data_IF_270277106857
#
_entry.id   IF_270277106857
#
_cell.length_a   1.000
_cell.length_b   1.000
_cell.length_c   1.000
_cell.angle_alpha   90.00
_cell.angle_beta   90.00
_cell.angle_gamma   90.00
#
_symmetry.space_group_name_H-M   'P 1'
#
loop_
_entity.id
_entity.type
_entity.pdbx_description
1 polymer ?
#
# COMPACT_ATOMS: atom_id res chain seq x y z
N UNK A 1 -43.87 3.60 -12.53
CA UNK A 1 -42.20 4.55 -12.68
C UNK A 1 -41.73 3.12 -11.88
N UNK A 2 -41.08 2.21 -12.44
CA UNK A 2 -39.67 0.94 -12.13
C UNK A 2 -38.59 1.56 -11.46
N UNK A 3 -39.29 1.16 -9.73
CA UNK A 3 -37.95 1.72 -9.05
C UNK A 3 -36.37 1.12 -9.26
N UNK A 4 -35.05 1.59 -9.90
CA UNK A 4 -34.03 1.50 -10.22
C UNK A 4 -33.60 0.13 -9.39
N UNK A 5 -33.44 -0.73 -8.54
CA UNK A 5 -32.73 -1.49 -7.54
C UNK A 5 -31.51 -0.87 -7.42
N UNK A 6 -30.70 -0.11 -6.74
CA UNK A 6 -29.52 0.31 -6.18
C UNK A 6 -29.22 -0.73 -5.32
N UNK A 7 -27.80 -1.75 -6.12
CA UNK A 7 -26.75 -2.76 -5.90
C UNK A 7 -25.68 -2.06 -4.74
N UNK A 8 -25.61 -2.40 -3.78
CA UNK A 8 -24.18 -1.84 -2.52
C UNK A 8 -23.27 -3.03 -2.64
N UNK A 9 -21.56 -2.70 -2.42
CA UNK A 9 -21.03 -3.51 -1.76
C UNK A 9 -21.21 -3.25 -0.49
N UNK A 10 -21.08 -4.18 0.85
CA UNK A 10 -21.14 -4.35 2.01
C UNK A 10 -19.54 -4.89 2.68
N UNK A 11 -19.10 -3.82 3.17
CA UNK A 11 -17.79 -3.61 3.50
C UNK A 11 -17.63 -3.51 4.86
N UNK A 12 -16.27 -4.41 5.71
CA UNK A 12 -16.30 -4.78 7.02
C UNK A 12 -14.85 -4.61 7.14
N UNK A 13 -14.77 -3.09 8.26
CA UNK A 13 -13.07 -3.87 8.41
C UNK A 13 -12.58 -4.87 9.23
N UNK A 14 -11.75 -5.42 8.68
CA UNK A 14 -11.14 -6.28 8.55
C UNK A 14 -10.55 -6.42 10.31
N UNK A 15 -9.91 -5.38 11.16
CA UNK A 15 -9.04 -5.51 12.37
C UNK A 15 -9.88 -4.20 13.27
N UNK A 16 -11.30 -3.72 13.01
CA UNK A 16 -12.03 -3.48 13.69
C UNK A 16 -12.32 -4.10 15.12
N UNK A 17 -11.96 -2.99 16.11
CA UNK A 17 -12.12 -3.22 17.66
C UNK A 17 -13.72 -3.25 17.66
N UNK A 18 -15.02 -3.03 16.83
CA UNK A 18 -16.31 -3.20 16.68
C UNK A 18 -16.36 -3.47 15.62
N UNK A 19 -17.11 -4.72 15.40
CA UNK A 19 -17.45 -5.27 13.81
C UNK A 19 -18.77 -4.58 13.38
N UNK A 20 -19.24 -3.63 14.45
CA UNK A 20 -20.52 -2.97 13.75
C UNK A 20 -20.88 -2.30 12.86
N UNK A 21 -19.50 -1.55 12.34
CA UNK A 21 -19.87 -0.61 11.63
C UNK A 21 -19.51 -1.15 10.03
N UNK A 22 -20.67 -1.40 9.14
CA UNK A 22 -20.45 -1.92 7.55
C UNK A 22 -20.71 -0.39 7.04
N UNK A 23 -19.62 -0.70 5.86
CA UNK A 23 -19.64 0.83 4.60
C UNK A 23 -20.40 0.12 3.55
N UNK A 24 -21.48 1.09 2.90
CA UNK A 24 -22.08 0.51 2.31
C UNK A 24 -21.36 1.24 0.69
N UNK A 25 -21.30 0.96 -0.41
CA UNK A 25 -20.80 1.70 -1.66
C UNK A 25 -21.37 1.23 -2.51
N UNK A 26 -21.73 1.80 -3.60
CA UNK A 26 -22.63 2.18 -5.17
C UNK A 26 -21.96 1.14 -5.37
N UNK A 27 -22.58 0.08 -6.01
CA UNK A 27 -21.42 -0.92 -7.02
C UNK A 27 -21.30 -0.14 -8.39
N UNK A 28 -22.11 1.13 -8.71
CA UNK A 28 -21.56 2.13 -9.90
C UNK A 28 -20.53 2.74 -9.37
N UNK A 29 -20.04 2.87 -8.04
CA UNK A 29 -18.66 4.03 -7.44
C UNK A 29 -17.85 2.76 -7.27
N UNK A 30 -17.69 1.42 -7.41
CA UNK A 30 -16.63 0.78 -7.53
C UNK A 30 -15.72 0.84 -7.80
N UNK A 31 -14.91 1.78 -8.74
CA UNK A 31 -13.24 2.45 -8.90
C UNK A 31 -12.56 2.66 -8.16
N UNK A 32 -12.79 2.80 -6.49
CA UNK A 32 -12.13 2.80 -5.57
C UNK A 32 -12.06 1.67 -4.79
N UNK A 33 -12.68 0.31 -5.46
CA UNK A 33 -11.88 -0.92 -4.93
C UNK A 33 -11.57 -2.07 -5.67
N UNK A 34 -10.50 -2.83 -5.24
CA UNK A 34 -9.82 -4.15 -5.68
C UNK A 34 -10.08 -5.22 -5.08
N UNK A 35 -9.30 -6.14 -5.44
CA UNK A 35 -9.70 -7.09 -4.95
C UNK A 35 -8.33 -7.42 -4.01
N UNK A 36 -8.26 -7.79 -2.78
CA UNK A 36 -7.39 -8.16 -1.96
C UNK A 36 -5.88 -9.73 -2.32
N UNK A 37 -5.30 -8.89 -2.09
CA UNK A 37 -3.74 -9.74 -3.04
C UNK A 37 -3.79 -10.87 -2.65
N UNK A 38 -2.92 -11.88 -3.46
CA UNK A 38 -2.80 -13.40 -2.73
C UNK A 38 -1.57 -13.56 -1.70
N UNK A 39 -1.65 -14.19 -1.02
CA UNK A 39 -0.06 -14.66 -0.42
C UNK A 39 1.01 -14.55 -0.81
N UNK A 40 1.18 -15.32 -2.21
CA UNK A 40 2.45 -15.22 -2.51
C UNK A 40 2.80 -13.81 -2.98
N UNK A 41 1.67 -12.88 -3.37
CA UNK A 41 2.08 -11.78 -3.85
C UNK A 41 2.13 -10.80 -2.67
N UNK A 42 1.55 -10.68 -1.51
CA UNK A 42 2.05 -10.38 -0.52
C UNK A 42 3.78 -10.49 0.30
N UNK A 43 3.63 -11.73 -0.23
CA UNK A 43 5.49 -12.31 0.36
C UNK A 43 6.45 -11.74 -0.66
N UNK A 44 6.62 -11.96 -2.63
CA UNK A 44 6.77 -11.02 -2.98
C UNK A 44 6.81 -9.93 -3.33
N UNK A 45 6.30 -8.87 -2.45
CA UNK A 45 6.23 -7.60 -2.40
C UNK A 45 7.12 -7.23 -0.87
N UNK A 46 6.69 -8.22 -0.10
CA UNK A 46 7.65 -8.11 1.17
C UNK A 46 9.21 -8.08 0.86
N UNK A 47 9.68 -8.92 0.09
CA UNK A 47 10.87 -9.14 -0.12
C UNK A 47 11.24 -8.11 -1.29
N UNK A 48 10.47 -7.88 -1.70
CA UNK A 48 10.94 -7.09 -2.93
C UNK A 48 10.91 -5.60 -3.15
N UNK A 49 10.68 -5.21 -2.10
CA UNK A 49 10.15 -3.41 -1.51
C UNK A 49 12.44 -3.21 -1.31
N UNK A 50 13.06 -3.97 -1.19
CA UNK A 50 14.16 -3.39 -1.31
C UNK A 50 14.63 -2.90 -2.41
N UNK A 51 13.65 -3.50 -3.60
CA UNK A 51 14.08 -3.28 -5.05
C UNK A 51 13.62 -1.88 -6.01
N UNK A 52 12.28 -1.98 -5.19
CA UNK A 52 11.38 -1.17 -5.60
C UNK A 52 12.53 0.63 -5.26
N UNK A 53 12.38 1.06 -6.49
CA UNK A 53 12.54 2.43 -6.48
C UNK A 53 11.60 3.67 -6.27
N UNK A 54 11.36 4.36 -5.57
CA UNK A 54 10.81 5.74 -5.00
C UNK A 54 11.26 6.73 -6.01
N UNK A 55 10.12 6.78 -6.52
CA UNK A 55 10.54 8.33 -7.14
C UNK A 55 11.12 9.49 -6.76
N UNK A 56 12.10 9.84 -7.31
CA UNK A 56 13.04 10.86 -6.68
C UNK A 56 12.15 12.32 -6.46
N UNK A 57 11.03 12.75 -6.83
CA UNK A 57 10.61 14.15 -6.71
C UNK A 57 9.72 14.01 -5.51
N UNK A 58 9.61 12.43 -4.54
CA UNK A 58 8.89 12.67 -3.14
C UNK A 58 9.98 12.82 -1.98
N UNK A 59 11.37 12.78 -2.11
CA UNK A 59 12.40 12.88 -1.54
C UNK A 59 12.29 14.22 -1.28
N UNK A 60 12.26 15.54 -2.38
CA UNK A 60 12.30 16.66 -1.71
C UNK A 60 11.30 17.08 -1.43
N UNK A 61 11.37 18.29 -0.65
CA UNK A 61 10.49 19.39 -0.18
C UNK A 61 9.72 20.15 -1.15
N UNK A 62 9.68 19.80 -2.41
CA UNK A 62 8.72 20.68 -3.92
C UNK A 62 7.49 20.71 -3.60
N UNK A 63 7.08 21.98 -3.97
CA UNK A 63 5.36 22.71 -4.04
C UNK A 63 5.43 21.60 -4.81
N UNK A 64 3.88 21.16 -4.53
CA UNK A 64 2.87 19.68 -5.06
C UNK A 64 2.72 18.56 -4.16
N UNK A 65 4.11 18.43 -3.61
CA UNK A 65 4.43 17.00 -2.91
C UNK A 65 3.28 16.48 -2.54
N UNK A 66 2.58 16.81 -1.50
CA UNK A 66 1.20 16.66 -0.67
C UNK A 66 0.37 15.79 -2.16
N UNK A 67 0.13 16.82 -3.19
CA UNK A 67 -0.83 16.68 -4.26
C UNK A 67 -0.42 15.32 -5.24
N UNK A 68 0.68 14.97 -5.04
CA UNK A 68 1.56 13.67 -5.63
C UNK A 68 1.20 12.64 -4.39
N UNK A 69 1.37 12.51 -3.01
CA UNK A 69 0.91 11.64 -2.26
C UNK A 69 -0.58 11.43 -2.13
N UNK A 70 -1.17 12.39 -2.02
CA UNK A 70 -3.05 12.00 -2.38
C UNK A 70 -2.94 10.65 -3.75
N UNK A 71 -2.36 11.33 -4.47
CA UNK A 71 -3.10 10.81 -5.80
C UNK A 71 -2.17 9.58 -5.94
N UNK A 72 -0.88 8.93 -5.42
CA UNK A 72 -0.73 7.68 -5.07
C UNK A 72 -1.80 7.01 -4.21
N UNK A 73 -1.95 7.65 -3.56
CA UNK A 73 -3.25 6.86 -2.00
C UNK A 73 -4.53 6.32 -3.03
N UNK A 74 -5.27 7.01 -3.51
CA UNK A 74 -6.19 7.81 -4.52
C UNK A 74 -6.17 6.79 -5.87
N UNK A 75 -4.59 6.17 -6.04
CA UNK A 75 -4.96 5.75 -7.45
C UNK A 75 -5.39 4.05 -6.99
N UNK A 76 -5.48 3.62 -5.50
CA UNK A 76 -5.08 2.12 -4.74
C UNK A 76 -4.88 0.84 -5.48
N UNK A 77 -3.09 1.72 -6.09
CA UNK A 77 -2.16 0.63 -6.70
C UNK A 77 -1.22 0.49 -5.19
N UNK A 78 -0.87 -0.57 -4.96
CA UNK A 78 -0.48 -0.93 -4.15
C UNK A 78 1.03 -1.21 -4.45
N UNK A 79 1.47 -1.22 -5.37
CA UNK A 79 2.78 -1.04 -5.72
C UNK A 79 3.16 0.62 -5.55
N UNK A 80 2.21 1.81 -6.07
CA UNK A 80 2.50 3.45 -5.47
C UNK A 80 2.75 3.54 -4.24
N UNK A 81 1.47 2.94 -3.42
CA UNK A 81 1.56 2.54 -2.32
C UNK A 81 2.71 2.47 -1.50
N UNK A 82 3.19 1.25 -2.01
CA UNK A 82 4.60 1.05 -0.80
C UNK A 82 5.70 1.42 -2.03
N UNK A 83 6.03 2.20 -3.46
CA UNK A 83 6.84 3.26 -3.30
C UNK A 83 7.07 4.81 -2.63
N UNK A 84 5.78 5.05 -2.39
CA UNK A 84 5.15 6.34 -1.25
C UNK A 84 5.74 5.79 0.19
N UNK A 85 5.58 4.46 0.94
CA UNK A 85 5.99 4.17 2.14
C UNK A 85 7.34 4.07 1.83
N UNK A 86 7.74 3.68 1.28
CA UNK A 86 9.25 3.45 1.31
C UNK A 86 10.31 4.95 0.90
N UNK A 87 9.49 5.79 -0.02
CA UNK A 87 10.14 6.78 -0.08
C UNK A 87 10.40 7.86 1.53
N UNK A 88 9.21 7.59 1.90
CA UNK A 88 9.05 8.48 3.65
C UNK A 88 9.41 7.63 4.32
N UNK A 89 9.68 6.18 4.25
CA UNK A 89 11.10 6.06 5.51
C UNK A 89 12.10 6.51 5.14
N UNK A 90 12.81 6.21 3.92
CA UNK A 90 13.78 6.54 3.54
C UNK A 90 14.32 8.54 3.90
N UNK A 91 13.22 9.42 3.74
CA UNK A 91 13.31 10.68 4.05
C UNK A 91 13.74 10.48 5.38
N UNK A 92 12.69 10.04 6.54
CA UNK A 92 12.56 9.91 7.83
C UNK A 92 13.82 9.15 8.55
N UNK A 93 14.69 8.20 7.95
CA UNK A 93 16.21 8.50 7.84
C UNK A 93 16.98 9.36 7.31
N UNK A 94 16.76 9.88 6.49
CA UNK A 94 17.99 10.73 6.01
C UNK A 94 17.73 12.07 6.76
N UNK A 95 16.76 12.86 7.73
CA UNK A 95 16.71 13.95 8.80
C UNK A 95 17.02 13.39 9.74
N UNK A 96 17.52 12.05 10.13
CA UNK A 96 18.01 11.55 11.34
C UNK A 96 17.45 11.94 12.37
N UNK A 97 18.00 12.47 13.87
CA UNK A 97 17.57 12.39 15.09
C UNK A 97 16.92 14.34 15.54
N UNK A 98 17.67 15.26 14.66
CA UNK A 98 18.23 16.35 15.07
C UNK A 98 16.65 17.00 14.31
N UNK A 99 16.35 16.89 13.48
CA UNK A 99 14.82 17.49 12.47
C UNK A 99 13.61 16.46 12.87
N UNK A 100 12.50 17.26 12.46
CA UNK A 100 11.57 16.92 12.75
C UNK A 100 11.11 16.53 10.98
N UNK A 101 10.29 15.20 10.80
CA UNK A 101 9.61 15.22 9.88
C UNK A 101 8.53 16.10 9.45
N UNK A 102 8.17 16.73 8.34
CA UNK A 102 7.11 17.39 8.24
C UNK A 102 5.81 16.75 8.78
N UNK A 103 4.94 17.75 9.02
CA UNK A 103 3.33 17.05 9.19
C UNK A 103 2.78 16.13 7.96
N UNK A 104 2.84 16.48 7.36
CA UNK A 104 2.26 16.06 6.15
C UNK A 104 2.83 14.89 6.00
N UNK A 105 4.65 14.48 6.20
CA UNK A 105 5.02 13.41 5.62
C UNK A 105 4.64 11.98 6.54
N UNK A 106 4.83 12.79 7.50
CA UNK A 106 4.07 12.06 8.93
C UNK A 106 2.61 11.03 8.36
N UNK A 107 1.64 11.98 7.73
CA UNK A 107 0.38 11.91 7.66
C UNK A 107 0.29 10.79 6.79
N UNK A 108 0.70 11.13 5.55
CA UNK A 108 0.81 9.54 4.18
C UNK A 108 1.75 8.76 4.61
N UNK A 109 2.68 8.82 5.56
CA UNK A 109 3.28 7.59 5.85
C UNK A 109 2.25 7.25 7.07
N UNK A 110 1.80 7.42 7.19
CA UNK A 110 0.62 6.42 9.03
C UNK A 110 -0.36 6.29 7.82
N UNK A 111 -0.64 6.96 6.96
CA UNK A 111 -1.90 5.85 5.96
C UNK A 111 -1.58 5.00 5.37
N UNK A 112 0.00 5.28 4.21
CA UNK A 112 0.38 4.64 3.84
C UNK A 112 0.87 2.92 4.94
N UNK A 113 1.44 3.06 5.52
CA UNK A 113 1.96 1.98 6.30
C UNK A 113 0.30 1.39 7.14
N UNK A 114 -0.38 1.96 7.21
CA UNK A 114 -1.92 1.05 7.55
C UNK A 114 -2.55 0.26 7.21
N UNK A 115 -2.40 1.05 5.56
CA UNK A 115 -3.10 0.41 4.00
C UNK A 115 -2.59 -0.76 4.00
N UNK A 116 -0.96 -0.72 4.01
CA UNK A 116 -0.14 -1.95 3.46
C UNK A 116 -0.44 -3.29 4.58
N UNK A 117 0.21 -2.53 5.78
CA UNK A 117 -0.24 -3.29 7.09
C UNK A 117 -0.92 -4.16 7.25
N UNK A 118 -1.91 -3.57 7.36
CA UNK A 118 -3.59 -4.24 7.29
C UNK A 118 -3.67 -5.49 6.28
N UNK A 119 -3.46 -4.86 5.13
CA UNK A 119 -3.96 -6.08 3.92
C UNK A 119 -2.80 -6.93 4.16
N UNK A 120 -1.83 -6.88 4.03
CA UNK A 120 -0.90 -8.05 4.13
C UNK A 120 -0.92 -8.91 5.83
N UNK A 121 -1.09 -8.22 6.64
CA UNK A 121 -1.34 -8.99 8.05
C UNK A 121 -2.37 -9.80 7.97
N UNK A 122 -3.42 -9.33 7.36
CA UNK A 122 -4.79 -10.55 6.94
C UNK A 122 -4.65 -11.52 6.07
N UNK A 123 -4.05 -11.38 5.01
CA UNK A 123 -3.50 -12.03 3.81
C UNK A 123 -2.45 -13.18 4.48
N UNK A 124 -1.79 -12.87 5.16
CA UNK A 124 -0.25 -13.63 6.03
C UNK A 124 -0.76 -14.56 7.31
N UNK A 125 -2.29 -13.95 7.52
CA UNK A 125 -2.41 -14.29 9.22
C UNK A 125 -1.26 -14.06 9.90
N UNK A 126 -0.95 -13.00 10.14
CA UNK A 126 0.65 -12.21 11.15
C UNK A 126 -0.63 -10.75 11.60
N UNK A 127 0.14 -10.06 12.37
CA UNK A 127 0.01 -9.04 13.09
C UNK A 127 -0.09 -7.43 12.22
N UNK A 128 -0.28 -6.57 12.13
CA UNK A 128 0.32 -5.32 11.33
C UNK A 128 1.45 -4.94 12.29
N UNK A 129 1.90 -5.06 12.68
CA UNK A 129 3.30 -4.98 13.97
C UNK A 129 4.28 -5.58 12.77
N UNK A 130 4.12 -6.87 12.94
CA UNK A 130 4.78 -8.13 12.56
C UNK A 130 5.66 -7.76 10.99
N UNK A 131 4.33 -7.16 10.66
CA UNK A 131 4.44 -6.77 8.84
C UNK A 131 5.22 -5.07 8.68
N UNK A 132 5.30 -4.32 9.99
CA UNK A 132 5.55 -3.17 9.73
C UNK A 132 7.30 -3.21 10.31
N UNK A 133 7.56 -4.61 10.97
CA UNK A 133 8.71 -4.53 11.19
C UNK A 133 9.55 -5.15 10.04
N UNK A 134 8.92 -6.28 9.14
CA UNK A 134 9.45 -6.92 8.08
C UNK A 134 9.78 -5.76 7.00
N UNK A 135 8.78 -4.97 7.05
CA UNK A 135 8.75 -4.16 5.77
C UNK A 135 10.23 -2.88 5.85
N UNK A 136 10.16 -2.75 7.59
CA UNK A 136 11.24 -1.65 7.90
C UNK A 136 12.99 -2.61 7.83
N UNK A 137 13.02 -4.02 8.16
CA UNK A 137 13.89 -4.69 7.80
C UNK A 137 14.21 -4.64 6.44
N UNK A 138 13.40 -4.89 5.72
CA UNK A 138 13.43 -4.99 4.06
C UNK A 138 13.79 -3.39 3.42
N UNK A 139 13.45 -2.96 3.80
CA UNK A 139 13.33 -1.34 3.41
C UNK A 139 15.24 -0.79 3.97
N UNK A 140 15.34 -1.08 4.85
CA UNK A 140 17.18 -0.89 5.62
C UNK A 140 17.94 -1.60 4.87
N UNK A 141 17.45 -3.20 4.77
CA UNK A 141 18.60 -3.91 3.89
C UNK A 141 19.58 -3.21 2.89
N UNK A 142 20.26 -2.64 3.01
CA UNK A 142 21.27 -2.38 1.76
C UNK A 142 21.38 -2.98 0.86
N UNK A 143 21.19 -2.59 -0.52
CA UNK A 143 21.31 -3.16 -1.79
C UNK A 143 22.61 -4.08 -2.08
N UNK A 144 22.20 -5.27 -1.44
CA UNK A 144 23.53 -6.25 -2.23
C UNK A 144 23.63 -6.26 -3.74
N UNK A 145 24.69 -5.68 -3.92
CA UNK A 145 25.36 -5.76 -5.72
C UNK A 145 24.07 -6.26 -6.80
N UNK A 146 24.15 -5.45 -7.37
CA UNK A 146 23.39 -6.02 -8.44
C UNK A 146 23.41 -6.92 -9.47
N UNK A 147 22.16 -8.17 -9.11
CA UNK A 147 22.62 -8.99 -9.86
C UNK A 147 21.06 -8.75 -10.66
N UNK A 148 21.14 -8.93 -12.09
CA UNK A 148 20.22 -8.21 -12.79
C UNK A 148 19.02 -9.23 -12.72
N UNK A 149 17.88 -8.85 -12.20
CA UNK A 149 16.41 -9.82 -12.74
C UNK A 149 15.39 -8.42 -12.71
N UNK A 150 15.42 -8.12 -13.98
CA UNK A 150 13.92 -6.97 -13.92
C UNK A 150 12.73 -7.35 -13.42
N UNK A 151 12.01 -6.24 -12.80
CA UNK A 151 10.70 -6.25 -11.90
C UNK A 151 9.67 -6.39 -12.59
N UNK A 152 9.76 -7.07 -14.06
CA UNK A 152 8.75 -7.07 -15.12
C UNK A 152 7.67 -8.37 -14.32
N UNK A 153 7.91 -8.75 -13.64
CA UNK A 153 6.48 -9.92 -13.16
C UNK A 153 5.41 -9.35 -11.66
N UNK A 154 5.94 -7.85 -11.58
CA UNK A 154 5.02 -7.72 -10.21
C UNK A 154 3.77 -7.03 -10.72
N UNK A 155 3.32 -7.08 -12.39
CA UNK A 155 1.96 -6.98 -12.36
C UNK A 155 1.11 -8.13 -12.54
N UNK A 156 -0.02 -8.07 -11.73
CA UNK A 156 -0.99 -9.09 -12.03
C UNK A 156 -1.46 -9.56 -13.02
N UNK A 157 -0.99 -10.90 -12.96
CA UNK A 157 -2.19 -11.99 -14.19
C UNK A 157 -3.38 -11.74 -13.81
N UNK A 158 -4.50 -11.60 -14.28
CA UNK A 158 -6.02 -12.41 -14.17
C UNK A 158 -5.84 -13.27 -14.00
N UNK A 159 -6.01 -14.01 -12.60
CA UNK A 159 -6.89 -15.53 -13.09
C UNK A 159 -7.76 -16.10 -14.00
N UNK A 160 -7.01 -16.47 -15.07
CA UNK A 160 -7.78 -17.50 -15.72
C UNK A 160 -8.54 -18.19 -14.91
N UNK A 161 -9.85 -18.31 -15.04
CA UNK A 161 -11.09 -18.64 -14.39
C UNK A 161 -10.98 -20.31 -15.37
N UNK A 162 -10.75 -21.34 -14.79
CA UNK A 162 -10.99 -22.94 -14.56
C UNK A 162 -12.13 -23.28 -14.71
N UNK A 163 -13.11 -23.06 -16.21
CA UNK A 163 -14.26 -23.72 -16.19
C UNK A 163 -14.29 -24.65 -16.86
N UNK A 164 -14.65 -25.95 -15.34
CA UNK A 164 -15.03 -27.10 -16.24
C UNK A 164 -16.19 -28.08 -15.51
#
# INVERSE_FOLDING_TARGET
MREKRRCYFTLKEVHAKSPKEALYIPVSSAAFLRPVIGRAQAEAYLNGIALLEPDPGLTSHTAGVTARYRAMIDACDLVETLKLLKALYLKTRAIGKSQKLPEVDIQYRDIAEKVICDEFAYVLGVTPKEIKEKLLAAIHRKKAAKGKRDPVHLRAQPDEEADN
#
